data_IF_040843004149
#
_entry.id   IF_040843004149
#
_cell.length_a   1.000
_cell.length_b   1.000
_cell.length_c   1.000
_cell.angle_alpha   90.00
_cell.angle_beta   90.00
_cell.angle_gamma   90.00
#
_symmetry.space_group_name_H-M   'P 1'
#
loop_
_entity.id
_entity.type
_entity.pdbx_description
1 polymer ?
#
# COMPACT_ATOMS: atom_id res chain seq x y z
N UNK A 1 25.67 4.83 3.96
CA UNK A 1 25.72 4.06 3.38
C UNK A 1 25.44 4.12 2.11
N UNK A 2 26.02 4.37 0.87
CA UNK A 2 25.41 4.99 -0.57
C UNK A 2 25.40 3.09 -1.59
N UNK A 3 24.22 3.14 -1.90
CA UNK A 3 23.75 1.90 -2.67
C UNK A 3 23.78 2.44 -4.08
N UNK A 4 24.30 1.58 -5.19
CA UNK A 4 24.04 1.94 -6.36
C UNK A 4 23.07 0.81 -7.03
N UNK A 5 22.51 1.43 -7.52
CA UNK A 5 21.55 0.72 -7.98
C UNK A 5 21.65 1.24 -9.97
N UNK A 6 22.07 0.25 -10.80
CA UNK A 6 22.09 0.41 -11.83
C UNK A 6 20.66 0.13 -13.13
N UNK A 7 20.04 0.93 -13.17
CA UNK A 7 18.67 0.96 -14.55
C UNK A 7 19.04 0.30 -15.60
N UNK A 8 18.33 -0.93 -16.19
CA UNK A 8 18.68 -1.84 -17.15
C UNK A 8 18.52 -0.43 -18.13
N UNK A 9 19.73 -0.91 -19.29
CA UNK A 9 20.56 -0.24 -20.24
C UNK A 9 21.30 1.33 -19.89
N UNK A 10 21.63 1.51 -18.66
CA UNK A 10 22.26 2.90 -18.06
C UNK A 10 21.44 3.99 -18.85
N UNK A 11 20.41 4.12 -19.02
CA UNK A 11 19.51 5.38 -19.78
C UNK A 11 19.08 5.95 -18.57
N UNK A 12 19.13 7.07 -18.00
CA UNK A 12 18.31 8.19 -16.96
C UNK A 12 16.95 8.60 -17.01
N UNK A 13 16.34 8.23 -18.28
CA UNK A 13 15.33 8.81 -18.69
C UNK A 13 14.12 8.64 -18.16
N UNK A 14 13.18 9.54 -17.69
CA UNK A 14 12.19 9.30 -16.88
C UNK A 14 11.01 7.78 -17.28
N UNK A 15 10.74 7.47 -18.48
CA UNK A 15 10.09 6.34 -18.85
C UNK A 15 10.67 5.16 -18.15
N UNK A 16 12.48 5.03 -18.52
CA UNK A 16 12.92 4.13 -17.86
C UNK A 16 12.58 3.56 -16.26
N UNK A 17 13.10 4.51 -15.94
CA UNK A 17 13.54 5.37 -14.45
C UNK A 17 11.38 4.43 -14.04
N UNK A 18 10.58 5.26 -14.34
CA UNK A 18 8.92 4.76 -13.70
C UNK A 18 9.08 2.95 -14.29
N UNK A 19 9.90 2.30 -14.97
CA UNK A 19 9.40 0.92 -15.18
C UNK A 19 10.44 0.47 -14.16
N UNK A 20 11.08 0.83 -13.43
CA UNK A 20 12.40 0.01 -12.84
C UNK A 20 11.41 -0.34 -11.56
N UNK A 21 11.39 -1.86 -11.62
CA UNK A 21 11.02 -2.79 -10.74
C UNK A 21 11.99 -3.20 -9.16
N UNK A 22 12.89 -2.48 -9.24
CA UNK A 22 14.04 -2.44 -7.98
C UNK A 22 13.52 -2.52 -6.83
N UNK A 23 14.19 -3.50 -5.87
CA UNK A 23 13.68 -3.40 -4.14
C UNK A 23 14.93 -2.92 -3.16
N UNK A 24 14.31 -2.06 -3.08
CA UNK A 24 15.73 -1.75 -2.07
C UNK A 24 15.61 -2.68 -0.46
N UNK A 25 16.22 -3.72 0.17
CA UNK A 25 16.57 -4.70 1.24
C UNK A 25 17.28 -3.48 2.25
N UNK A 26 16.71 -3.74 2.84
CA UNK A 26 17.37 -3.28 4.50
C UNK A 26 16.75 -4.35 5.63
N UNK A 27 17.75 -4.94 6.15
CA UNK A 27 18.59 -6.21 6.59
C UNK A 27 18.83 -5.86 8.14
N UNK A 28 18.07 -5.56 9.04
CA UNK A 28 18.73 -5.58 10.55
C UNK A 28 19.18 -7.01 11.17
N UNK A 29 20.74 -6.82 11.15
CA UNK A 29 21.28 -8.06 12.28
C UNK A 29 21.84 -7.12 13.49
N UNK A 30 21.65 -8.23 14.69
CA UNK A 30 22.51 -8.01 15.54
C UNK A 30 24.07 -8.31 15.61
N UNK A 31 25.26 -7.48 15.68
CA UNK A 31 26.39 -8.73 15.64
C UNK A 31 27.10 -8.61 17.27
N UNK A 32 27.64 -9.94 17.19
CA UNK A 32 28.16 -10.72 18.31
C UNK A 32 29.85 -11.01 18.03
N UNK A 33 30.75 -10.75 18.82
CA UNK A 33 31.91 -11.05 18.90
C UNK A 33 31.83 -12.41 19.70
N UNK A 34 31.99 -13.69 19.15
CA UNK A 34 32.66 -14.58 19.99
C UNK A 34 33.78 -15.13 20.07
N UNK A 35 34.53 -15.28 21.04
CA UNK A 35 35.96 -15.58 21.15
C UNK A 35 35.95 -17.13 20.79
N UNK A 36 36.56 -17.55 20.08
CA UNK A 36 36.48 -19.01 19.86
C UNK A 36 37.57 -19.41 21.12
N UNK A 37 36.88 -20.88 21.61
CA UNK A 37 37.82 -21.42 22.65
C UNK A 37 38.99 -22.13 22.07
N UNK A 38 39.93 -21.70 22.57
CA UNK A 38 42.11 -22.53 21.94
C UNK A 38 41.37 -23.93 21.90
N UNK A 39 42.23 -24.41 20.68
CA UNK A 39 42.54 -25.30 20.39
C UNK A 39 43.96 -26.04 21.12
N UNK A 40 44.17 -26.81 21.66
CA UNK A 40 44.99 -26.90 22.69
C UNK A 40 46.37 -27.41 22.17
N UNK A 41 47.03 -27.05 20.27
CA UNK A 41 47.80 -27.13 20.34
C UNK A 41 48.30 -26.06 19.49
N UNK A 42 48.95 -25.54 19.50
CA UNK A 42 50.58 -24.56 18.76
C UNK A 42 50.44 -23.26 19.42
N UNK A 43 51.47 -22.39 19.73
CA UNK A 43 52.12 -21.55 20.60
C UNK A 43 52.10 -20.31 19.65
N UNK A 44 51.27 -19.81 19.46
CA UNK A 44 51.45 -18.28 18.86
C UNK A 44 49.96 -17.13 19.36
N UNK A 45 49.53 -16.33 20.08
CA UNK A 45 49.05 -15.89 20.95
C UNK A 45 48.02 -15.19 19.45
N UNK A 46 47.27 -15.55 18.70
CA UNK A 46 46.26 -15.35 17.72
C UNK A 46 45.04 -15.22 18.49
N UNK A 47 44.70 -14.35 19.26
CA UNK A 47 43.32 -14.24 19.36
C UNK A 47 41.97 -14.10 17.76
N UNK A 48 41.49 -15.31 18.07
CA UNK A 48 41.07 -15.17 16.61
C UNK A 48 39.00 -14.61 17.08
N UNK A 49 38.81 -13.74 16.49
CA UNK A 49 37.29 -13.10 16.68
C UNK A 49 36.44 -13.89 16.05
N UNK A 50 35.61 -14.43 16.14
CA UNK A 50 34.37 -14.60 14.99
C UNK A 50 33.57 -13.64 15.37
N UNK A 51 33.20 -12.79 14.33
CA UNK A 51 32.01 -12.38 14.08
C UNK A 51 30.74 -12.76 13.87
N UNK A 52 29.91 -13.21 14.34
CA UNK A 52 28.38 -13.96 14.07
C UNK A 52 27.30 -12.85 14.10
N UNK A 53 26.74 -12.72 12.93
CA UNK A 53 25.52 -11.98 12.59
C UNK A 53 24.33 -12.19 12.69
N UNK A 54 23.06 -12.15 13.75
CA UNK A 54 21.90 -13.01 13.95
C UNK A 54 20.71 -11.81 13.19
N UNK A 55 20.28 -12.03 12.60
CA UNK A 55 19.16 -11.58 11.62
C UNK A 55 18.01 -11.09 12.54
N UNK A 56 17.66 -9.81 12.59
CA UNK A 56 16.52 -9.34 13.64
C UNK A 56 15.42 -8.98 12.63
N UNK A 57 15.11 -8.30 11.78
CA UNK A 57 14.22 -8.50 10.63
C UNK A 57 14.55 -7.59 9.05
N UNK A 58 13.59 -7.10 8.33
CA UNK A 58 14.28 -6.51 7.44
C UNK A 58 12.79 -5.89 6.76
N UNK A 59 13.50 -4.94 6.27
CA UNK A 59 12.12 -4.01 5.46
C UNK A 59 12.80 -3.68 3.73
N UNK A 60 11.16 -4.11 3.18
CA UNK A 60 11.68 -4.06 1.56
C UNK A 60 10.80 -2.84 0.95
N UNK A 61 11.55 -1.83 0.61
CA UNK A 61 11.09 -0.15 0.12
C UNK A 61 11.39 -0.53 -1.42
N UNK A 62 9.79 -0.71 -2.42
CA UNK A 62 10.43 -0.29 -4.09
C UNK A 62 10.83 1.04 -4.21
N UNK A 63 11.87 0.97 -5.27
CA UNK A 63 12.51 1.99 -5.75
C UNK A 63 11.62 3.14 -6.18
N UNK A 64 10.27 2.56 -6.78
CA UNK A 64 9.44 3.53 -7.20
C UNK A 64 8.89 4.66 -6.00
N UNK A 65 8.92 3.97 -4.74
CA UNK A 65 8.56 5.15 -3.61
C UNK A 65 9.54 6.06 -3.30
N UNK A 66 10.85 5.96 -3.39
CA UNK A 66 12.05 6.73 -3.88
C UNK A 66 11.70 7.69 -4.49
N UNK A 67 11.42 7.16 -5.79
CA UNK A 67 11.66 7.75 -7.22
C UNK A 67 10.66 8.80 -7.13
N UNK A 68 9.40 8.46 -6.91
CA UNK A 68 8.10 9.08 -6.79
C UNK A 68 8.24 10.39 -6.02
N UNK A 69 8.88 10.46 -4.68
CA UNK A 69 8.63 11.13 -3.88
C UNK A 69 9.95 11.83 -3.66
N UNK A 70 10.48 11.52 -4.16
CA UNK A 70 12.19 11.86 -4.21
C UNK A 70 12.65 11.88 -2.44
N UNK A 71 12.16 12.00 -1.80
CA UNK A 71 12.35 11.89 -0.14
C UNK A 71 11.55 10.58 0.73
N UNK A 72 12.42 9.71 1.39
CA UNK A 72 11.82 9.07 2.60
C UNK A 72 12.03 8.87 3.82
N UNK A 73 11.08 9.96 4.47
CA UNK A 73 11.58 9.99 6.17
C UNK A 73 9.92 9.43 6.58
N UNK A 74 10.46 8.70 7.99
CA UNK A 74 9.06 7.94 8.40
C UNK A 74 9.74 6.87 9.30
N UNK A 75 9.03 6.35 9.77
CA UNK A 75 9.05 5.23 10.86
C UNK A 75 8.24 3.98 10.56
N UNK A 76 9.01 3.05 9.79
CA UNK A 76 8.51 1.84 9.11
C UNK A 76 8.25 0.63 9.88
N UNK A 77 7.71 -0.82 9.56
CA UNK A 77 7.44 -1.35 10.86
C UNK A 77 8.84 -2.91 9.66
N UNK A 78 9.09 -3.53 10.87
CA UNK A 78 10.03 -4.45 10.70
C UNK A 78 9.36 -5.29 10.16
N UNK A 79 9.25 -6.22 9.45
CA UNK A 79 9.01 -7.50 9.43
C UNK A 79 9.83 -8.38 9.76
N UNK A 80 9.77 -9.03 11.09
CA UNK A 80 10.70 -9.78 12.30
C UNK A 80 10.04 -11.04 11.82
N UNK A 81 11.18 -12.35 12.02
CA UNK A 81 10.59 -13.64 11.94
C UNK A 81 9.85 -14.44 12.87
N UNK A 82 8.88 -15.06 12.93
CA UNK A 82 8.49 -15.64 14.00
C UNK A 82 9.24 -16.09 15.47
N UNK A 83 10.09 -16.78 15.12
CA UNK A 83 11.24 -17.29 16.32
C UNK A 83 12.42 -16.30 16.59
N UNK A 84 13.12 -15.25 17.82
CA UNK A 84 13.82 -14.78 17.65
C UNK A 84 14.26 -15.65 19.06
N UNK A 85 15.07 -16.59 18.64
CA UNK A 85 15.43 -17.13 19.79
C UNK A 85 16.72 -16.30 20.80
N UNK A 86 16.12 -16.35 22.13
CA UNK A 86 16.89 -15.32 22.99
C UNK A 86 16.93 -13.89 22.81
N UNK A 87 16.12 -13.28 21.99
CA UNK A 87 15.32 -12.34 22.50
C UNK A 87 13.60 -11.91 22.38
N UNK A 88 13.61 -11.59 24.11
CA UNK A 88 12.46 -10.98 24.34
C UNK A 88 11.68 -10.04 23.86
N UNK A 89 9.89 -10.05 23.08
CA UNK A 89 9.65 -8.58 22.75
C UNK A 89 8.80 -8.43 24.46
N UNK A 90 9.21 -7.21 24.50
CA UNK A 90 8.06 -6.62 25.66
C UNK A 90 6.67 -6.66 25.62
N UNK A 91 6.19 -7.39 26.05
CA UNK A 91 4.57 -7.47 26.24
C UNK A 91 4.09 -5.92 26.75
N UNK A 92 3.99 -5.02 25.26
CA UNK A 92 3.06 -3.69 25.84
C UNK A 92 2.18 -4.43 26.69
N UNK A 93 2.72 -3.37 28.55
CA UNK A 93 2.12 -3.52 29.72
C UNK A 93 0.44 -2.41 28.67
N UNK A 94 -0.22 -2.49 28.06
CA UNK A 94 -1.44 -1.37 27.60
C UNK A 94 -2.26 -2.27 28.44
N UNK A 95 -3.29 -1.67 29.39
CA UNK A 95 -4.62 -2.05 29.96
C UNK A 95 -5.19 -2.60 28.99
N UNK A 96 -5.90 -3.68 29.65
CA UNK A 96 -7.22 -4.49 29.49
C UNK A 96 -8.16 -3.74 28.52
N UNK A 97 -7.96 -3.74 26.89
CA UNK A 97 -9.32 -3.87 25.94
C UNK A 97 -8.62 -4.95 24.92
N UNK A 98 -10.00 -5.98 24.71
CA UNK A 98 -10.19 -6.54 23.56
C UNK A 98 -9.17 -7.70 22.83
N UNK A 99 -9.68 -9.14 23.61
CA UNK A 99 -8.80 -10.11 23.18
C UNK A 99 -9.16 -10.99 21.64
N UNK A 100 -9.27 -9.42 20.37
CA UNK A 100 -9.19 -9.96 19.67
C UNK A 100 -8.03 -9.44 18.38
N UNK A 101 -7.38 -8.82 18.94
CA UNK A 101 -6.33 -8.31 18.00
C UNK A 101 -4.79 -8.41 19.03
N UNK A 102 -4.49 -9.55 18.02
CA UNK A 102 -2.89 -10.17 19.05
C UNK A 102 -2.11 -8.62 18.07
N UNK A 103 -1.96 -7.54 18.64
CA UNK A 103 -0.95 -6.76 18.37
C UNK A 103 0.36 -7.16 18.85
N UNK A 104 0.79 -8.04 17.74
CA UNK A 104 2.28 -8.09 18.09
C UNK A 104 2.83 -7.09 17.92
N UNK A 105 4.27 -6.79 19.34
CA UNK A 105 4.93 -5.59 19.59
C UNK A 105 5.71 -5.51 18.16
N UNK A 106 5.43 -4.63 17.46
CA UNK A 106 6.09 -4.15 16.25
C UNK A 106 7.40 -3.41 16.24
N UNK A 107 8.65 -3.87 16.52
CA UNK A 107 9.54 -3.35 16.14
C UNK A 107 9.74 -2.50 14.99
N UNK A 108 10.01 -0.98 15.22
CA UNK A 108 10.10 -0.30 14.17
C UNK A 108 11.41 0.43 13.73
N UNK A 109 11.79 1.01 12.49
CA UNK A 109 13.12 1.92 12.21
C UNK A 109 12.36 3.11 11.77
N UNK A 110 13.11 4.14 12.13
CA UNK A 110 13.13 5.15 11.68
C UNK A 110 14.45 5.13 10.94
N UNK A 111 13.90 5.84 9.42
CA UNK A 111 14.73 6.44 8.54
C UNK A 111 14.69 7.29 7.72
N UNK A 112 15.86 8.13 7.25
CA UNK A 112 15.79 8.74 5.84
C UNK A 112 16.52 8.31 4.89
N UNK A 113 15.84 8.61 3.83
CA UNK A 113 16.51 7.74 2.44
C UNK A 113 16.18 9.28 1.42
N UNK A 114 17.48 9.43 0.68
CA UNK A 114 17.19 10.24 -0.73
C UNK A 114 18.17 9.35 -1.80
N UNK A 115 18.02 9.85 -3.13
CA UNK A 115 18.73 9.91 -4.32
C UNK A 115 19.80 10.47 -4.61
N UNK A 116 20.59 10.10 -5.19
CA UNK A 116 22.18 11.36 -5.22
C UNK A 116 22.52 10.94 -6.66
N UNK A 117 22.56 11.64 -7.60
CA UNK A 117 21.78 12.97 -7.82
C UNK A 117 20.28 12.37 -7.98
N UNK A 118 19.53 13.72 -7.64
CA UNK A 118 17.68 13.79 -7.97
C UNK A 118 17.82 13.15 -9.15
N UNK A 119 16.81 12.29 -9.24
CA UNK A 119 16.26 12.22 -10.64
C UNK A 119 15.01 13.11 -11.21
N UNK A 120 14.98 13.67 -12.37
CA UNK A 120 14.16 14.46 -12.61
C UNK A 120 12.16 13.35 -12.55
N UNK A 121 11.51 14.43 -11.80
CA UNK A 121 9.99 13.85 -11.14
C UNK A 121 9.36 13.00 -12.34
N UNK A 122 8.67 12.02 -12.10
CA UNK A 122 7.98 11.14 -12.85
C UNK A 122 7.31 11.90 -13.90
N UNK A 123 7.10 12.46 -15.39
CA UNK A 123 6.41 13.17 -15.78
C UNK A 123 5.15 12.57 -15.40
N UNK A 124 4.50 13.74 -15.29
CA UNK A 124 2.73 13.46 -14.71
C UNK A 124 2.14 13.12 -15.66
N UNK A 125 1.48 11.64 -16.21
CA UNK A 125 1.09 10.93 -17.18
C UNK A 125 -0.30 11.86 -16.95
N UNK A 126 -0.52 13.13 -17.75
CA UNK A 126 -1.86 13.32 -18.37
C UNK A 126 -2.16 12.68 -18.85
N UNK A 127 -2.48 11.43 -18.50
CA UNK A 127 -3.39 10.52 -19.85
C UNK A 127 -4.45 11.53 -20.00
N UNK A 128 -4.39 12.39 -21.33
CA UNK A 128 -5.71 12.63 -22.32
C UNK A 128 -6.71 12.02 -22.61
N UNK A 129 -7.31 10.83 -21.78
CA UNK A 129 -8.22 10.50 -21.49
C UNK A 129 -9.57 10.95 -22.39
N UNK A 130 -9.83 10.33 -23.61
CA UNK A 130 -10.96 10.60 -24.18
C UNK A 130 -12.16 10.68 -23.22
N UNK A 131 -12.76 11.33 -23.12
CA UNK A 131 -14.05 11.85 -21.94
C UNK A 131 -15.46 11.14 -22.77
N UNK A 132 -16.44 10.58 -22.40
CA UNK A 132 -17.99 10.32 -23.09
C UNK A 132 -18.44 11.44 -22.64
N UNK A 133 -18.14 11.97 -21.81
CA UNK A 133 -18.92 13.51 -21.26
C UNK A 133 -19.24 14.67 -22.22
N UNK A 134 -20.08 15.71 -22.10
CA UNK A 134 -20.10 17.28 -22.86
C UNK A 134 -18.70 17.95 -22.30
N UNK A 135 -18.44 18.38 -23.65
CA UNK A 135 -17.76 19.33 -23.67
C UNK A 135 -18.25 20.89 -22.69
N UNK A 136 -18.99 21.16 -22.67
CA UNK A 136 -19.73 22.13 -21.52
C UNK A 136 -19.99 21.73 -19.66
N UNK A 137 -20.04 20.51 -20.18
CA UNK A 137 -19.79 19.47 -18.19
C UNK A 137 -18.31 19.43 -18.27
N UNK A 138 -17.70 19.09 -18.86
CA UNK A 138 -16.14 18.57 -18.53
C UNK A 138 -15.42 20.47 -18.61
N UNK A 139 -15.79 21.77 -19.24
CA UNK A 139 -15.91 23.02 -18.73
C UNK A 139 -16.11 23.49 -17.37
N UNK A 140 -17.15 23.20 -17.32
CA UNK A 140 -17.46 23.46 -15.74
C UNK A 140 -17.30 22.34 -14.50
N UNK A 141 -16.60 21.12 -15.07
CA UNK A 141 -16.11 20.64 -14.10
C UNK A 141 -14.54 20.98 -13.42
N UNK A 142 -14.09 21.44 -14.64
CA UNK A 142 -12.80 22.01 -14.48
C UNK A 142 -12.39 23.59 -13.87
N UNK A 143 -13.38 24.20 -14.04
CA UNK A 143 -13.36 25.55 -13.13
C UNK A 143 -14.49 25.22 -11.49
N UNK A 144 -15.02 24.43 -11.77
CA UNK A 144 -14.84 24.21 -10.25
C UNK A 144 -14.23 23.30 -9.17
N UNK A 145 -13.35 22.26 -10.10
CA UNK A 145 -12.18 22.45 -9.47
C UNK A 145 -10.97 23.52 -9.24
N UNK A 146 -10.63 24.26 -10.28
CA UNK A 146 -10.13 25.53 -9.87
C UNK A 146 -10.42 26.24 -8.80
N UNK A 147 -12.04 26.29 -8.89
CA UNK A 147 -12.28 27.38 -7.33
C UNK A 147 -12.08 26.55 -6.17
N UNK A 148 -12.17 25.41 -5.96
CA UNK A 148 -12.23 24.55 -5.28
C UNK A 148 -10.01 24.47 -4.93
N UNK A 149 -9.65 24.30 -5.52
CA UNK A 149 -8.01 24.17 -5.34
C UNK A 149 -7.79 26.32 -4.55
N UNK A 150 -8.45 26.98 -5.04
CA UNK A 150 -8.30 28.22 -4.76
C UNK A 150 -8.56 28.58 -3.49
N UNK A 151 -9.71 27.79 -2.79
CA UNK A 151 -10.38 28.38 -1.44
C UNK A 151 -9.49 27.48 -0.72
N UNK A 152 -9.23 26.10 -1.40
CA UNK A 152 -8.66 24.68 -0.03
C UNK A 152 -7.18 24.45 -0.49
N UNK A 153 -6.85 24.53 -0.77
CA UNK A 153 -5.11 24.62 -1.21
C UNK A 153 -4.40 23.20 -0.67
N UNK A 154 -4.95 22.99 0.27
CA UNK A 154 -4.67 21.62 1.15
C UNK A 154 -5.51 20.52 0.55
N UNK A 155 -6.44 20.36 -0.22
CA UNK A 155 -7.08 19.24 -0.02
C UNK A 155 -7.32 19.20 -1.88
N UNK A 156 -6.91 17.73 -2.70
CA UNK A 156 -7.31 17.32 -3.38
C UNK A 156 -8.51 17.05 -4.04
N UNK A 157 -8.91 17.93 -5.06
CA UNK A 157 -9.91 17.61 -6.10
C UNK A 157 -9.96 16.82 -6.87
N UNK A 158 -10.90 15.46 -7.09
CA UNK A 158 -11.08 15.03 -8.77
C UNK A 158 -12.58 15.00 -8.95
N UNK A 159 -12.67 15.04 -10.12
CA UNK A 159 -13.99 15.30 -10.74
C UNK A 159 -14.49 14.54 -11.73
N UNK A 160 -13.33 13.31 -12.30
CA UNK A 160 -13.61 12.77 -13.36
C UNK A 160 -12.76 11.04 -13.09
N UNK A 161 -12.74 10.06 -13.05
CA UNK A 161 -12.30 8.91 -12.88
C UNK A 161 -12.07 7.81 -13.83
N UNK A 162 -11.21 7.08 -14.14
CA UNK A 162 -10.83 6.54 -15.86
C UNK A 162 -11.92 5.02 -15.43
N UNK A 163 -12.68 5.10 -16.50
CA UNK A 163 -13.31 3.82 -16.34
C UNK A 163 -12.55 2.69 -17.04
N UNK A 164 -12.77 1.40 -17.16
CA UNK A 164 -12.20 0.00 -17.67
C UNK A 164 -11.97 -0.02 -18.91
N UNK A 165 -12.64 1.00 -19.67
CA UNK A 165 -12.44 1.43 -21.10
C UNK A 165 -11.17 2.54 -21.32
N UNK A 166 -10.92 3.14 -20.74
CA UNK A 166 -9.58 3.70 -19.83
C UNK A 166 -10.10 5.25 -20.86
N UNK A 167 -11.66 5.47 -20.38
CA UNK A 167 -12.42 6.81 -20.78
C UNK A 167 -12.54 7.20 -19.38
N UNK A 168 -12.11 9.14 -19.46
CA UNK A 168 -12.60 9.45 -18.03
C UNK A 168 -14.27 9.80 -18.22
N UNK A 169 -15.01 9.52 -16.92
CA UNK A 169 -16.24 9.88 -16.64
C UNK A 169 -16.06 10.15 -15.32
N UNK A 170 -17.38 11.01 -15.15
CA UNK A 170 -17.91 11.92 -13.90
C UNK A 170 -18.04 10.54 -12.62
N UNK A 171 -17.16 11.12 -11.57
CA UNK A 171 -17.41 10.60 -10.71
C UNK A 171 -18.77 10.18 -10.20
N UNK A 172 -19.76 11.17 -10.14
CA UNK A 172 -21.24 11.05 -9.86
C UNK A 172 -22.00 10.02 -10.54
N UNK A 173 -21.38 9.41 -11.40
CA UNK A 173 -22.04 8.38 -11.95
C UNK A 173 -22.07 6.82 -11.65
N UNK A 174 -21.52 6.62 -10.70
CA UNK A 174 -20.85 5.78 -10.15
C UNK A 174 -21.36 5.65 -8.18
N UNK A 175 -21.76 6.49 -8.18
CA UNK A 175 -22.97 7.04 -7.04
C UNK A 175 -23.99 6.87 -7.10
N UNK A 176 -24.92 5.52 -7.52
CA UNK A 176 -25.70 5.40 -7.28
C UNK A 176 -26.08 4.21 -6.15
N UNK A 177 -27.72 3.95 -5.95
CA UNK A 177 -27.55 2.58 -4.83
C UNK A 177 -27.64 1.71 -5.81
N UNK A 178 -27.27 0.45 -4.59
CA UNK A 178 -26.93 -1.01 -5.41
C UNK A 178 -28.33 -1.92 -4.60
N UNK A 179 -28.33 -2.47 -5.33
CA UNK A 179 -29.49 -3.80 -5.12
C UNK A 179 -28.47 -4.52 -3.81
N UNK A 180 -29.50 -4.69 -2.89
CA UNK A 180 -28.78 -5.37 -1.10
C UNK A 180 -28.26 -6.97 -2.19
N UNK A 181 -26.98 -7.70 -1.45
CA UNK A 181 -26.27 -8.85 -1.96
C UNK A 181 -27.55 -9.96 -1.88
N UNK A 182 -27.60 -11.21 -2.59
CA UNK A 182 -28.97 -11.84 -2.44
C UNK A 182 -28.84 -12.95 -1.10
N UNK A 183 -27.07 -12.63 -0.27
CA UNK A 183 -27.53 -13.49 0.78
C UNK A 183 -27.94 -12.67 2.18
N UNK A 184 -29.04 -13.46 2.21
CA UNK A 184 -29.93 -13.32 3.40
C UNK A 184 -30.33 -11.86 4.18
N UNK A 185 -30.08 -10.65 3.18
CA UNK A 185 -30.59 -9.54 3.74
C UNK A 185 -32.12 -9.09 2.87
N UNK A 186 -32.88 -9.74 3.45
CA UNK A 186 -34.16 -9.38 3.47
C UNK A 186 -34.68 -7.77 3.37
N UNK A 187 -35.13 -6.92 3.00
CA UNK A 187 -36.35 -6.02 2.45
C UNK A 187 -36.83 -5.75 3.94
N UNK A 188 -37.29 -6.75 4.79
CA UNK A 188 -37.95 -6.95 6.16
C UNK A 188 -37.38 -6.56 7.02
N UNK A 189 -36.27 -6.85 6.98
CA UNK A 189 -35.36 -6.90 8.23
C UNK A 189 -35.19 -4.88 8.20
N UNK A 190 -34.28 -4.49 7.11
CA UNK A 190 -34.28 -3.06 6.91
C UNK A 190 -35.16 -2.00 7.33
N UNK A 191 -36.69 -1.99 7.84
CA UNK A 191 -37.58 -1.38 8.03
C UNK A 191 -38.01 -1.51 9.83
N UNK A 192 -37.49 -2.64 9.98
CA UNK A 192 -37.45 -3.32 11.34
C UNK A 192 -36.55 -2.39 12.57
N UNK A 193 -35.37 -2.80 11.81
CA UNK A 193 -34.50 -2.13 12.21
C UNK A 193 -33.99 -0.63 12.44
N UNK A 194 -34.30 -0.14 11.15
CA UNK A 194 -34.80 1.22 11.85
C UNK A 194 -35.18 2.06 13.12
N UNK A 195 -36.03 1.15 13.46
CA UNK A 195 -37.52 1.72 14.59
C UNK A 195 -36.71 0.96 16.11
N UNK A 196 -36.47 0.17 16.01
CA UNK A 196 -35.42 -0.35 16.94
C UNK A 196 -33.72 0.23 17.07
N UNK A 197 -33.43 0.88 17.26
CA UNK A 197 -31.63 1.67 17.57
C UNK A 197 -30.60 0.93 17.46
N UNK A 198 -30.26 -0.42 17.22
CA UNK A 198 -29.91 -1.49 17.53
C UNK A 198 -29.63 -2.57 16.45
N UNK A 199 -30.51 -2.83 15.22
CA UNK A 199 -30.22 -3.63 14.33
C UNK A 199 -29.60 -3.29 12.88
N UNK A 200 -29.03 -2.04 13.10
CA UNK A 200 -28.09 -1.57 11.52
C UNK A 200 -26.71 -1.83 11.72
N UNK A 201 -26.00 -2.48 13.03
CA UNK A 201 -24.39 -2.50 13.22
C UNK A 201 -24.27 -4.10 12.44
N UNK A 202 -25.40 -4.92 12.65
CA UNK A 202 -25.65 -6.24 12.54
C UNK A 202 -25.44 -6.10 10.53
N UNK A 203 -26.46 -5.24 10.44
CA UNK A 203 -26.59 -5.61 8.42
C UNK A 203 -25.01 -5.38 8.34
N UNK A 204 -24.79 -3.77 9.06
CA UNK A 204 -23.41 -3.44 8.33
C UNK A 204 -22.08 -4.01 8.60
N UNK A 205 -22.20 -5.19 9.43
CA UNK A 205 -21.22 -6.15 9.65
C UNK A 205 -21.48 -7.36 8.84
N UNK A 206 -22.36 -7.70 8.02
CA UNK A 206 -22.94 -8.68 7.24
C UNK A 206 -22.55 -8.53 5.81
N UNK A 207 -22.62 -6.94 5.33
CA UNK A 207 -22.16 -6.11 4.05
C UNK A 207 -20.50 -6.38 4.50
N UNK A 208 -19.82 -5.39 5.17
CA UNK A 208 -18.83 -5.25 5.34
C UNK A 208 -17.86 -7.09 5.62
N UNK A 209 -18.76 -8.50 5.56
CA UNK A 209 -18.08 -9.50 5.97
C UNK A 209 -18.52 -10.13 4.07
N UNK A 210 -19.39 -9.31 3.39
CA UNK A 210 -19.26 -9.38 2.07
C UNK A 210 -18.98 -8.93 1.30
N UNK A 211 -18.55 -7.95 1.38
CA UNK A 211 -17.39 -7.42 0.68
C UNK A 211 -15.75 -7.73 1.20
N UNK A 212 -15.84 -8.34 1.96
CA UNK A 212 -14.54 -8.66 2.73
C UNK A 212 -14.26 -10.07 1.61
N UNK A 213 -15.41 -10.91 0.65
CA UNK A 213 -14.73 -11.78 -0.08
C UNK A 213 -15.01 -11.64 -1.39
N UNK A 214 -14.92 -10.29 -1.68
CA UNK A 214 -14.43 -10.00 -3.02
C UNK A 214 -12.53 -9.74 -3.28
N UNK A 215 -12.28 -10.88 -4.49
CA UNK A 215 -10.81 -10.54 -4.25
C UNK A 215 -10.57 -9.19 -4.82
N UNK A 216 -9.35 -9.36 -3.93
CA UNK A 216 -8.52 -8.21 -4.19
C UNK A 216 -7.67 -8.01 -5.51
N UNK A 217 -7.55 -7.32 -6.48
CA UNK A 217 -6.94 -7.25 -7.79
C UNK A 217 -6.08 -5.94 -7.24
N UNK A 218 -4.97 -5.65 -7.94
CA UNK A 218 -4.45 -4.37 -8.04
C UNK A 218 -4.43 -4.28 -9.24
N UNK A 219 -5.15 -2.72 -9.35
CA UNK A 219 -4.70 -2.14 -10.67
C UNK A 219 -4.11 -2.16 -11.77
N UNK A 220 -2.59 -2.35 -10.93
CA UNK A 220 -1.30 -2.09 -11.48
C UNK A 220 -0.94 -3.64 -12.39
N UNK A 221 -1.60 -4.48 -12.07
CA UNK A 221 -1.82 -5.75 -12.59
C UNK A 221 -2.76 -6.09 -13.50
N UNK A 222 -3.87 -5.06 -13.50
CA UNK A 222 -5.20 -5.89 -14.22
C UNK A 222 -4.55 -4.68 -15.85
N UNK A 223 -4.53 -3.61 -15.71
CA UNK A 223 -4.30 -2.85 -16.36
C UNK A 223 -3.06 -1.52 -16.34
N UNK A 224 -2.11 -2.66 -17.18
CA UNK A 224 -0.61 -1.91 -17.14
C UNK A 224 -0.66 -0.52 -17.71
N UNK A 225 -0.25 0.57 -17.06
CA UNK A 225 -0.12 1.83 -17.62
C UNK A 225 -1.16 2.56 -17.06
N UNK A 226 -2.59 2.06 -16.08
CA UNK A 226 -3.45 2.92 -15.58
C UNK A 226 -3.44 2.69 -14.15
N UNK A 227 -3.44 4.02 -13.53
CA UNK A 227 -3.79 3.77 -12.49
C UNK A 227 -5.22 4.17 -12.01
N UNK A 228 -5.97 3.75 -10.85
CA UNK A 228 -7.28 4.66 -10.08
C UNK A 228 -7.87 4.28 -11.32
N UNK A 229 -8.71 3.09 -11.77
CA UNK A 229 -9.38 2.81 -12.59
C UNK A 229 -11.23 2.54 -11.48
N UNK A 230 -11.74 2.93 -11.57
CA UNK A 230 -13.25 2.75 -11.15
C UNK A 230 -13.86 1.67 -11.97
N UNK A 231 -14.99 0.64 -11.41
CA UNK A 231 -15.57 -0.35 -12.21
C UNK A 231 -16.96 -0.36 -11.67
N UNK A 232 -17.74 -0.52 -12.04
CA UNK A 232 -19.00 -0.66 -11.59
C UNK A 232 -19.53 -1.93 -10.86
N UNK A 233 -20.22 -2.27 -9.99
CA UNK A 233 -20.63 -3.54 -8.96
C UNK A 233 -20.58 -4.51 -9.90
N UNK A 234 -21.29 -4.27 -10.67
CA UNK A 234 -21.83 -5.41 -11.56
C UNK A 234 -20.67 -6.06 -13.00
N UNK A 235 -19.17 -5.48 -13.39
CA UNK A 235 -18.81 -6.19 -13.24
C UNK A 235 -17.42 -6.87 -12.41
N UNK A 236 -17.37 -6.73 -11.39
CA UNK A 236 -16.97 -7.47 -10.30
C UNK A 236 -17.98 -8.85 -9.99
N UNK A 237 -18.98 -8.65 -9.92
CA UNK A 237 -19.84 -9.71 -9.67
C UNK A 237 -19.72 -11.14 -11.18
N UNK A 238 -19.47 -10.22 -12.53
CA UNK A 238 -19.25 -11.19 -13.39
C UNK A 238 -17.82 -11.73 -13.55
N UNK A 239 -17.00 -11.17 -12.98
CA UNK A 239 -16.06 -11.98 -12.77
C UNK A 239 -15.85 -12.97 -12.12
N UNK A 240 -16.75 -13.34 -11.23
CA UNK A 240 -16.93 -14.60 -10.11
C UNK A 240 -18.01 -15.55 -11.12
N UNK A 241 -18.35 -15.26 -11.61
CA UNK A 241 -19.09 -16.14 -12.47
C UNK A 241 -18.25 -16.73 -13.53
N UNK A 242 -17.80 -16.39 -14.61
CA UNK A 242 -16.53 -16.89 -14.95
C UNK A 242 -15.68 -17.66 -14.60
N UNK A 243 -15.45 -18.04 -13.41
CA UNK A 243 -14.76 -19.16 -13.04
C UNK A 243 -15.02 -20.14 -12.16
N UNK A 244 -16.50 -20.34 -12.39
CA UNK A 244 -17.54 -21.64 -12.17
C UNK A 244 -17.81 -22.45 -12.60
#
# INVERSE_FOLDING_TARGET
>A
MKIYNQPPDNDFDASSIQRCRDILYINIFDELHVDQPKTDQERDQIIRERIARNWLGSIKIPFSNIYVNGRLEGTYRLNIPNPLLGYSRDKFSGTKLDTTQRILPTSVLRMFATMDPLLAPPESIQQSFDSTESLELLNHARFWVEELNKKFPNRDYKATVSDINGRAVFIPRFLHPLPLPPFGLTAADTTTAAAAGGGGDNQMQQLARFVSLIPFLADTVTFPGLCDIWETSDVSWSIERSKN
#
